data_IF_867420777516
#
_entry.id   IF_867420777516
#
_cell.length_a   1.000
_cell.length_b   1.000
_cell.length_c   1.000
_cell.angle_alpha   90.00
_cell.angle_beta   90.00
_cell.angle_gamma   90.00
#
_symmetry.space_group_name_H-M   'P 1'
#
loop_
_entity.id
_entity.type
_entity.pdbx_description
1 polymer ?
#
# COMPACT_ATOMS: atom_id res chain seq x y z
N UNK A 1 0.04 14.58 -70.21
CA UNK A 1 -1.31 14.80 -69.64
C UNK A 1 -1.19 14.40 -68.25
N UNK A 2 -0.48 13.80 -67.27
CA UNK A 2 -0.35 13.35 -66.20
C UNK A 2 -2.29 14.16 -65.62
N UNK A 3 -2.36 12.47 -64.57
CA UNK A 3 -3.56 12.61 -64.28
C UNK A 3 -3.94 13.31 -63.43
N UNK A 4 -5.31 14.55 -63.21
CA UNK A 4 -5.70 15.15 -61.94
C UNK A 4 -6.57 14.40 -60.99
N UNK A 5 -6.80 12.98 -61.65
CA UNK A 5 -7.62 12.45 -60.54
C UNK A 5 -7.19 11.72 -59.66
N UNK A 6 -5.91 11.19 -59.53
CA UNK A 6 -5.25 10.65 -58.97
C UNK A 6 -4.56 11.26 -57.67
N UNK A 7 -4.67 12.91 -57.75
CA UNK A 7 -4.04 13.87 -56.66
C UNK A 7 -5.57 13.98 -55.54
N UNK A 8 -6.79 14.30 -56.21
CA UNK A 8 -7.93 14.68 -56.03
C UNK A 8 -8.60 12.90 -54.97
N UNK A 9 -8.04 11.82 -55.00
CA UNK A 9 -8.44 10.97 -54.22
C UNK A 9 -7.72 10.85 -53.34
N UNK A 10 -6.74 11.12 -53.29
CA UNK A 10 -5.10 11.31 -52.23
C UNK A 10 -5.62 11.70 -51.14
N UNK A 11 -5.86 13.32 -51.14
CA UNK A 11 -6.48 14.29 -50.69
C UNK A 11 -7.51 13.80 -49.78
N UNK A 12 -8.58 13.02 -50.07
CA UNK A 12 -9.78 13.13 -49.53
C UNK A 12 -9.27 11.48 -48.85
N UNK A 13 -8.79 10.78 -48.85
CA UNK A 13 -7.90 10.00 -47.99
C UNK A 13 -7.12 10.26 -47.15
N UNK A 14 -6.61 11.00 -47.04
CA UNK A 14 -5.41 11.78 -45.83
C UNK A 14 -6.62 12.68 -44.81
N UNK A 15 -6.77 13.06 -45.67
CA UNK A 15 -8.20 14.17 -44.51
C UNK A 15 -9.61 12.94 -43.72
N UNK A 16 -9.90 12.30 -44.72
CA UNK A 16 -10.58 10.67 -43.29
C UNK A 16 -9.43 10.06 -42.85
N UNK A 17 -8.34 10.02 -43.00
CA UNK A 17 -7.24 9.50 -41.96
C UNK A 17 -7.36 10.08 -40.60
N UNK A 18 -6.62 11.74 -41.22
CA UNK A 18 -6.25 12.56 -39.92
C UNK A 18 -7.94 12.83 -38.72
N UNK A 19 -8.93 13.00 -39.68
CA UNK A 19 -10.22 12.89 -39.00
C UNK A 19 -10.49 11.62 -38.09
N UNK A 20 -9.82 10.62 -37.89
CA UNK A 20 -10.36 8.95 -37.59
C UNK A 20 -9.08 8.77 -36.54
N UNK A 21 -7.78 9.63 -36.50
CA UNK A 21 -7.08 9.38 -35.95
C UNK A 21 -7.49 10.81 -34.49
N UNK A 22 -7.83 11.90 -35.23
CA UNK A 22 -8.15 13.00 -33.98
C UNK A 22 -9.24 12.45 -33.28
N UNK A 23 -10.11 11.41 -33.03
CA UNK A 23 -11.35 10.73 -32.67
C UNK A 23 -10.72 9.30 -31.62
N UNK A 24 -9.39 8.65 -32.04
CA UNK A 24 -8.85 8.20 -30.89
C UNK A 24 -8.06 8.93 -30.20
N UNK A 25 -7.81 9.84 -30.39
CA UNK A 25 -6.57 10.53 -29.04
C UNK A 25 -7.41 11.43 -28.12
N UNK A 26 -8.63 11.60 -28.35
CA UNK A 26 -9.94 12.42 -27.27
C UNK A 26 -10.42 11.07 -26.30
N UNK A 27 -9.89 9.89 -26.54
CA UNK A 27 -10.48 9.28 -25.13
C UNK A 27 -9.96 9.61 -24.18
N UNK A 28 -10.66 10.46 -23.33
CA UNK A 28 -10.45 10.22 -21.24
C UNK A 28 -9.51 9.11 -21.33
N UNK A 29 -8.49 8.78 -20.80
CA UNK A 29 -8.12 8.02 -19.85
C UNK A 29 -8.46 8.50 -18.62
N UNK A 30 -10.09 7.92 -18.31
CA UNK A 30 -10.69 8.01 -17.05
C UNK A 30 -10.05 6.53 -16.41
N UNK A 31 -9.27 6.53 -15.23
CA UNK A 31 -9.19 5.49 -14.56
C UNK A 31 -10.22 5.50 -13.57
N UNK A 32 -10.41 3.66 -14.44
CA UNK A 32 -12.19 3.49 -14.41
C UNK A 32 -12.45 2.88 -12.96
N UNK A 33 -11.22 3.28 -12.09
CA UNK A 33 -11.41 2.65 -10.61
C UNK A 33 -11.04 4.10 -9.55
N UNK A 34 -11.52 4.54 -8.54
CA UNK A 34 -10.79 5.67 -7.73
C UNK A 34 -10.53 4.91 -6.86
N UNK A 35 -9.41 5.43 -6.52
CA UNK A 35 -8.51 5.09 -5.45
C UNK A 35 -9.10 5.82 -4.04
N UNK A 36 -9.38 4.71 -3.04
CA UNK A 36 -9.65 4.69 -1.77
C UNK A 36 -8.92 3.65 -0.86
N UNK A 37 -9.21 3.64 0.01
CA UNK A 37 -8.71 2.84 1.21
C UNK A 37 -8.72 1.69 1.21
N UNK A 38 -9.83 1.06 0.93
CA UNK A 38 -10.02 -0.22 0.56
C UNK A 38 -9.06 -1.31 -0.68
N UNK A 39 -8.81 -0.22 -1.60
CA UNK A 39 -7.97 -0.80 -2.97
C UNK A 39 -6.67 0.06 -3.42
N UNK A 40 -6.17 1.35 -2.09
CA UNK A 40 -5.12 1.77 -2.67
C UNK A 40 -3.41 1.10 -2.53
N UNK A 41 -3.63 -0.33 -1.34
CA UNK A 41 -2.44 -1.05 -1.56
C UNK A 41 -2.41 -1.69 -2.94
N UNK A 42 -3.23 -1.74 -4.18
CA UNK A 42 -3.04 -2.20 -5.48
C UNK A 42 -2.57 -1.10 -6.00
N UNK A 43 -2.56 -0.15 -6.26
CA UNK A 43 -2.15 1.33 -6.96
C UNK A 43 -1.18 1.81 -6.08
N UNK A 44 -0.03 1.63 -5.23
CA UNK A 44 1.19 1.94 -4.96
C UNK A 44 1.86 2.03 -5.93
N UNK A 45 2.22 3.23 -6.20
CA UNK A 45 3.46 3.86 -7.15
C UNK A 45 4.31 4.36 -7.49
N UNK A 46 5.21 4.34 -5.92
CA UNK A 46 6.77 4.97 -5.90
C UNK A 46 6.97 6.03 -5.20
N UNK A 47 6.35 6.21 -3.47
CA UNK A 47 6.99 6.79 -2.52
C UNK A 47 6.64 8.18 -1.88
N UNK A 48 5.28 8.44 -2.74
CA UNK A 48 4.73 9.56 -2.26
C UNK A 48 3.77 9.64 -1.08
N UNK A 49 3.31 10.54 -0.83
CA UNK A 49 2.04 11.05 -0.10
C UNK A 49 0.90 10.08 0.30
N UNK A 50 0.59 9.53 -0.86
CA UNK A 50 -0.60 8.63 -0.81
C UNK A 50 -0.08 6.84 -0.44
N UNK A 51 1.43 6.69 -1.39
CA UNK A 51 1.41 5.18 -0.42
C UNK A 51 1.43 5.59 0.96
N UNK A 52 2.23 6.62 1.86
CA UNK A 52 2.23 6.60 2.80
C UNK A 52 1.60 6.44 3.78
N UNK A 53 0.12 7.13 3.21
CA UNK A 53 -1.32 7.19 3.99
C UNK A 53 -1.58 6.24 3.52
N UNK A 54 -2.03 5.40 2.54
CA UNK A 54 -2.23 4.16 2.60
C UNK A 54 -1.42 3.08 3.43
N UNK A 55 -0.38 2.73 3.58
CA UNK A 55 0.40 2.10 4.52
C UNK A 55 0.23 2.08 5.91
N UNK A 56 -0.12 3.40 6.67
CA UNK A 56 0.29 3.82 8.32
C UNK A 56 -1.35 3.44 7.99
N UNK A 57 -2.30 3.65 7.38
CA UNK A 57 -3.78 3.29 7.40
C UNK A 57 -4.08 1.83 7.92
N UNK A 58 -3.97 1.11 6.73
CA UNK A 58 -3.80 -0.11 6.61
C UNK A 58 -3.34 -0.68 8.22
N UNK A 59 -1.67 -0.16 8.46
CA UNK A 59 -0.72 -1.14 9.96
C UNK A 59 -1.77 -0.41 10.96
N UNK A 60 -2.47 0.68 11.20
CA UNK A 60 -3.20 0.98 12.38
C UNK A 60 -4.10 -0.05 12.33
N UNK A 61 -5.07 -0.42 11.28
CA UNK A 61 -5.99 -1.10 10.97
C UNK A 61 -5.40 -2.87 11.27
N UNK A 62 -4.24 -2.98 11.37
CA UNK A 62 -3.82 -4.25 11.58
C UNK A 62 -3.60 -4.57 13.05
N UNK A 63 -3.01 -3.58 13.16
CA UNK A 63 -2.41 -3.54 14.76
C UNK A 63 -3.79 -3.59 15.86
N UNK A 64 -5.10 -2.48 15.26
CA UNK A 64 -5.80 -3.10 16.24
C UNK A 64 -6.72 -4.41 15.83
N UNK A 65 -6.82 -4.86 15.07
CA UNK A 65 -7.04 -6.32 14.48
C UNK A 65 -6.09 -7.72 15.34
N UNK A 66 -4.75 -7.27 15.46
CA UNK A 66 -3.94 -8.16 16.14
C UNK A 66 -4.39 -7.72 18.13
N UNK A 67 -4.26 -6.98 17.92
CA UNK A 67 -5.14 -6.81 19.43
C UNK A 67 -6.36 -7.40 19.92
N UNK A 68 -7.05 -7.66 19.03
CA UNK A 68 -8.58 -8.26 18.64
C UNK A 68 -8.17 -9.98 18.96
N UNK A 69 -7.35 -10.38 18.60
CA UNK A 69 -7.15 -11.39 17.68
C UNK A 69 -6.52 -11.98 18.71
N UNK A 70 -5.31 -11.40 19.39
CA UNK A 70 -4.67 -11.43 20.13
C UNK A 70 -5.61 -12.05 21.43
N UNK A 71 -6.31 -11.33 22.10
CA UNK A 71 -7.26 -11.34 23.02
C UNK A 71 -8.50 -12.49 22.95
N UNK A 72 -8.88 -12.35 21.57
CA UNK A 72 -9.73 -14.11 21.43
C UNK A 72 -8.48 -15.35 21.57
N UNK A 73 -7.76 -15.33 21.55
CA UNK A 73 -6.36 -16.82 21.83
C UNK A 73 -6.27 -16.53 23.32
N UNK A 74 -6.01 -15.58 24.07
CA UNK A 74 -6.03 -15.60 25.58
C UNK A 74 -7.26 -15.67 26.46
N UNK A 75 -8.70 -15.98 25.05
CA UNK A 75 -9.69 -16.05 25.98
C UNK A 75 -10.07 -18.23 25.94
N UNK A 76 -9.12 -18.25 24.95
CA UNK A 76 -9.72 -19.52 24.36
C UNK A 76 -9.52 -20.66 25.51
N UNK A 77 -10.36 -21.88 25.74
CA UNK A 77 -10.41 -22.88 26.65
C UNK A 77 -8.84 -23.53 26.05
N UNK A 78 -8.29 -23.72 27.32
CA UNK A 78 -7.36 -24.66 27.41
C UNK A 78 -5.83 -23.92 27.29
N UNK A 79 -6.15 -22.46 27.35
CA UNK A 79 -5.12 -21.40 26.94
C UNK A 79 -4.46 -20.92 28.54
N UNK A 80 -3.39 -21.47 28.97
CA UNK A 80 -3.00 -21.00 30.47
C UNK A 80 -2.10 -20.29 30.81
N UNK A 81 -1.89 -19.93 32.23
CA UNK A 81 -0.78 -19.05 32.20
C UNK A 81 0.76 -18.85 31.22
N UNK A 82 1.60 -19.64 31.47
CA UNK A 82 2.80 -19.78 30.51
C UNK A 82 2.16 -19.42 28.74
N UNK A 83 1.65 -20.08 28.45
CA UNK A 83 1.50 -19.41 26.88
C UNK A 83 0.73 -18.60 26.57
N UNK A 84 -0.57 -17.30 27.68
CA UNK A 84 -0.93 -16.36 27.55
C UNK A 84 -0.07 -15.85 27.46
N UNK A 85 1.33 -15.62 28.55
CA UNK A 85 2.78 -15.09 28.38
C UNK A 85 3.27 -14.88 27.79
N UNK A 86 3.36 -16.11 27.32
CA UNK A 86 4.38 -16.26 25.96
C UNK A 86 3.61 -15.17 24.44
N UNK A 87 2.34 -15.28 24.13
CA UNK A 87 1.34 -14.16 23.21
C UNK A 87 1.45 -13.04 23.87
N UNK A 88 1.96 -12.55 25.46
CA UNK A 88 2.22 -11.01 25.39
C UNK A 88 3.61 -11.29 25.48
N UNK A 89 4.09 -12.05 25.61
CA UNK A 89 5.77 -11.49 24.78
C UNK A 89 5.98 -11.60 23.48
N UNK A 90 4.98 -12.23 22.90
CA UNK A 90 5.31 -12.12 21.49
C UNK A 90 4.80 -10.97 20.91
N UNK A 91 3.79 -10.35 21.29
CA UNK A 91 2.85 -9.13 21.15
C UNK A 91 4.01 -7.86 21.38
N UNK A 92 4.72 -7.71 22.46
CA UNK A 92 5.55 -6.46 22.80
C UNK A 92 6.33 -6.87 21.57
N UNK A 93 7.22 -7.83 21.51
CA UNK A 93 8.40 -8.09 20.73
C UNK A 93 8.14 -7.43 19.15
N UNK A 94 6.73 -7.83 18.54
CA UNK A 94 6.28 -7.54 17.16
C UNK A 94 5.87 -5.64 17.76
N UNK A 95 5.68 -5.21 18.88
CA UNK A 95 5.79 -3.71 18.66
C UNK A 95 7.29 -3.01 18.66
N UNK A 96 8.43 -3.82 19.66
CA UNK A 96 9.67 -3.63 19.70
C UNK A 96 10.12 -3.19 18.15
N UNK A 97 9.65 -4.34 17.62
CA UNK A 97 10.22 -4.92 16.27
C UNK A 97 9.95 -3.63 15.21
N UNK A 98 8.20 -3.14 15.22
CA UNK A 98 7.84 -1.67 14.38
C UNK A 98 8.10 -0.76 14.58
N UNK A 99 8.43 -0.20 16.01
CA UNK A 99 9.55 0.88 16.59
C UNK A 99 11.07 1.24 15.81
N UNK A 100 11.18 0.22 15.10
CA UNK A 100 12.68 0.01 14.19
C UNK A 100 12.45 0.60 13.40
N UNK A 101 11.15 0.26 12.61
CA UNK A 101 11.02 1.06 11.12
C UNK A 101 11.55 2.41 10.85
N UNK A 102 11.13 3.39 11.56
CA UNK A 102 11.59 4.40 12.24
C UNK A 102 12.84 4.72 12.54
N UNK A 103 13.89 4.25 12.60
CA UNK A 103 15.22 4.46 12.38
C UNK A 103 16.09 5.03 11.49
N UNK A 104 15.46 4.35 10.23
CA UNK A 104 16.36 5.13 9.14
C UNK A 104 16.12 6.41 8.79
N UNK A 105 15.04 6.81 9.31
CA UNK A 105 14.26 7.92 8.91
C UNK A 105 15.09 8.95 9.97
N UNK A 106 15.00 8.81 11.46
CA UNK A 106 15.56 9.25 12.73
C UNK A 106 17.17 9.28 12.08
N UNK A 107 17.71 8.43 11.52
CA UNK A 107 19.46 8.32 11.81
C UNK A 107 19.74 9.19 10.42
N UNK A 108 18.71 9.62 9.64
CA UNK A 108 18.93 10.44 8.25
C UNK A 108 18.36 12.19 8.53
N UNK A 109 17.31 12.37 9.94
CA UNK A 109 17.12 13.78 10.31
C UNK A 109 18.39 13.72 11.17
N UNK A 110 19.33 12.94 12.10
CA UNK A 110 20.01 13.01 13.10
C UNK A 110 21.48 13.36 12.55
N UNK A 111 21.75 12.72 10.87
CA UNK A 111 22.83 13.32 9.99
C UNK A 111 23.02 14.79 9.14
N UNK A 112 21.90 15.36 9.38
CA UNK A 112 21.73 16.15 9.01
C UNK A 112 21.59 16.31 7.32
N UNK A 113 21.23 15.46 6.61
CA UNK A 113 21.08 15.44 5.60
C UNK A 113 19.17 16.28 5.25
N UNK A 114 19.58 17.54 4.59
CA UNK A 114 19.06 18.42 4.79
C UNK A 114 17.37 18.89 5.25
N UNK A 115 16.61 18.98 6.38
CA UNK A 115 15.05 19.21 7.08
C UNK A 115 14.52 19.39 5.85
N UNK A 116 13.51 18.25 5.04
CA UNK A 116 12.80 18.31 4.64
C UNK A 116 11.72 19.46 5.23
N UNK A 117 10.67 20.42 4.20
CA UNK A 117 10.04 21.05 5.17
C UNK A 117 8.79 20.08 5.39
N UNK A 118 7.88 20.51 7.17
CA UNK A 118 7.46 19.16 7.72
C UNK A 118 6.10 18.84 7.22
N UNK A 119 5.97 19.77 6.09
CA UNK A 119 4.84 19.23 5.11
C UNK A 119 4.85 18.33 4.15
N UNK A 120 6.31 17.33 3.74
CA UNK A 120 6.57 16.58 2.84
C UNK A 120 6.55 15.58 3.51
N UNK A 121 5.76 14.57 2.90
CA UNK A 121 6.60 13.25 2.70
C UNK A 121 7.71 12.86 2.15
N UNK A 122 8.85 11.72 2.78
CA UNK A 122 10.04 12.13 1.75
C UNK A 122 9.76 10.22 1.41
N UNK A 123 10.82 9.83 0.94
CA UNK A 123 10.76 8.37 0.75
C UNK A 123 11.40 7.37 1.83
N UNK A 124 11.73 7.78 2.94
CA UNK A 124 12.06 7.55 4.19
C UNK A 124 10.89 7.21 4.91
N UNK A 125 10.23 8.05 4.78
CA UNK A 125 8.64 8.08 5.68
C UNK A 125 7.57 7.26 5.32
N UNK A 126 8.08 6.56 3.79
CA UNK A 126 7.13 5.80 2.99
C UNK A 126 7.67 4.33 3.50
N UNK A 127 9.36 4.39 3.31
CA UNK A 127 10.26 3.15 3.90
C UNK A 127 9.47 2.91 5.28
N UNK A 128 9.05 3.72 6.45
CA UNK A 128 8.85 3.27 7.64
C UNK A 128 7.32 3.15 7.63
N UNK A 129 6.56 3.50 6.79
CA UNK A 129 5.14 3.25 7.12
C UNK A 129 5.12 1.66 6.17
N UNK A 130 5.91 1.69 5.58
CA UNK A 130 5.70 0.24 4.38
C UNK A 130 6.42 -1.11 5.63
N UNK A 131 7.04 -0.58 6.65
CA UNK A 131 8.33 -1.71 7.06
C UNK A 131 6.69 -1.68 8.69
N UNK A 132 5.78 -0.78 8.75
CA UNK A 132 5.23 -1.06 9.94
C UNK A 132 4.19 -1.61 9.22
N UNK A 133 3.40 -1.44 8.08
CA UNK A 133 2.78 -2.05 7.94
C UNK A 133 2.87 -4.16 7.13
N UNK A 134 4.45 -4.11 6.85
CA UNK A 134 4.13 -5.22 6.37
C UNK A 134 4.68 -6.32 7.98
N UNK A 135 5.44 -5.80 9.52
CA UNK A 135 5.29 -6.02 10.35
C UNK A 135 3.99 -6.38 10.96
N UNK A 136 3.04 -5.54 10.87
CA UNK A 136 1.50 -5.87 11.33
C UNK A 136 0.66 -6.99 10.42
N UNK A 137 0.97 -7.03 9.52
CA UNK A 137 0.50 -8.07 8.34
C UNK A 137 1.08 -9.20 8.75
N UNK A 138 2.09 -9.77 8.69
CA UNK A 138 2.65 -10.78 9.11
C UNK A 138 2.42 -11.60 10.74
N UNK A 139 2.38 -10.28 11.38
CA UNK A 139 1.78 -10.27 12.96
C UNK A 139 0.51 -10.99 12.54
N UNK A 140 -0.44 -10.38 12.05
CA UNK A 140 -1.81 -10.67 11.83
C UNK A 140 -2.03 -11.88 10.83
N UNK A 141 -1.17 -12.23 9.78
CA UNK A 141 -1.46 -13.73 9.41
C UNK A 141 -1.12 -14.91 10.13
N UNK A 142 0.10 -14.90 10.74
CA UNK A 142 0.54 -15.45 12.31
C UNK A 142 -0.61 -15.48 13.13
N UNK A 143 -1.19 -14.49 13.69
CA UNK A 143 -2.13 -14.58 15.01
C UNK A 143 -3.41 -15.27 14.65
N UNK A 144 -4.08 -14.99 13.13
CA UNK A 144 -5.48 -15.85 12.48
C UNK A 144 -5.21 -16.88 12.32
N UNK A 145 -3.68 -17.85 11.57
CA UNK A 145 -3.28 -19.09 11.90
C UNK A 145 -3.22 -19.34 13.23
N UNK A 146 -2.88 -19.12 13.68
CA UNK A 146 -2.56 -19.89 15.48
C UNK A 146 -4.39 -19.92 16.01
N UNK A 147 -5.04 -18.72 15.88
CA UNK A 147 -6.14 -18.57 16.56
C UNK A 147 -6.88 -19.87 15.59
N UNK A 148 -6.91 -20.30 14.20
CA UNK A 148 -7.67 -21.56 13.56
C UNK A 148 -7.19 -22.92 13.67
N UNK A 149 -6.10 -23.13 14.49
CA UNK A 149 -5.68 -24.46 14.89
C UNK A 149 -6.01 -24.83 16.33
N UNK A 150 -6.29 -23.50 16.71
CA UNK A 150 -7.47 -23.79 18.09
C UNK A 150 -8.85 -24.17 18.17
N UNK A 151 -8.98 -23.45 16.69
CA UNK A 151 -11.04 -24.00 16.57
C UNK A 151 -11.02 -24.48 15.58
N UNK A 152 -10.01 -26.29 15.88
CA UNK A 152 -10.35 -27.13 14.92
C UNK A 152 -11.57 -27.82 14.44
N UNK A 153 -12.23 -27.38 13.48
CA UNK A 153 -13.49 -28.60 13.14
C UNK A 153 -13.02 -29.62 13.48
#
# INVERSE_FOLDING_TARGET
>A
MHDMGEVLALHKFTKSFVAVMALFIAQPIYADEYIDDSNCMQHLGGGGFGDFDCYEHHAKYLEADNKKVANSIKSTHGVKGESKAELDRYMRAQDEAAKACDLASKLAYDWNIEEPPKTHVDMYDVMGARCHYSIRKQQNDFLHDLYSIKTGE
#
